data_IF_385195271730
#
_entry.id   IF_385195271730
#
_cell.length_a   1.000
_cell.length_b   1.000
_cell.length_c   1.000
_cell.angle_alpha   90.00
_cell.angle_beta   90.00
_cell.angle_gamma   90.00
#
_symmetry.space_group_name_H-M   'P 1'
#
loop_
_entity.id
_entity.type
_entity.pdbx_description
1 polymer ?
#
# COMPACT_ATOMS: atom_id res chain seq x y z
N UNK A 1 -1.73 7.91 -10.38
CA UNK A 1 -1.27 6.96 -9.85
C UNK A 1 -1.57 5.74 -9.87
N UNK A 2 -2.90 5.47 -10.00
CA UNK A 2 -3.81 3.92 -9.98
C UNK A 2 -3.31 3.41 -11.08
N UNK A 3 -3.15 4.54 -12.18
CA UNK A 3 -2.88 3.97 -13.80
C UNK A 3 -1.53 3.52 -13.81
N UNK A 4 -0.44 4.09 -13.20
CA UNK A 4 1.04 3.95 -13.19
C UNK A 4 1.35 2.82 -12.06
N UNK A 5 0.61 2.40 -11.04
CA UNK A 5 0.20 0.97 -10.35
C UNK A 5 -0.08 -0.17 -11.28
N UNK A 6 -1.08 0.26 -12.36
CA UNK A 6 -1.15 -0.80 -13.17
C UNK A 6 -0.44 -1.29 -13.83
N UNK A 7 0.59 -0.41 -14.82
CA UNK A 7 1.46 -0.62 -15.75
C UNK A 7 2.43 -1.23 -14.59
N UNK A 8 2.71 -1.04 -13.46
CA UNK A 8 3.82 -1.72 -12.61
C UNK A 8 3.52 -3.51 -12.64
N UNK A 9 2.01 -3.71 -12.83
CA UNK A 9 1.55 -5.18 -12.85
C UNK A 9 0.75 -4.87 -11.33
N UNK A 10 0.62 -4.15 -10.49
CA UNK A 10 -0.55 -4.01 -9.39
C UNK A 10 -1.45 -4.71 -10.27
N UNK A 11 -2.71 -4.97 -9.12
CA UNK A 11 -4.23 -5.17 -9.36
C UNK A 11 -4.56 -4.17 -8.33
N UNK A 12 -5.70 -3.49 -9.10
CA UNK A 12 -6.91 -2.86 -8.55
C UNK A 12 -7.99 -3.30 -8.23
N UNK A 13 -8.59 -3.84 -7.34
CA UNK A 13 -9.60 -4.90 -7.16
C UNK A 13 -10.58 -3.63 -6.00
N UNK A 14 -11.74 -3.43 -6.60
CA UNK A 14 -12.53 -2.33 -6.26
C UNK A 14 -14.02 -3.18 -5.25
N UNK A 15 -13.98 -3.06 -4.25
CA UNK A 15 -15.28 -3.40 -3.78
C UNK A 15 -16.35 -2.47 -3.66
N UNK A 16 -17.29 -2.48 -2.89
CA UNK A 16 -18.72 -1.58 -2.70
C UNK A 16 -18.24 0.11 -1.69
N UNK A 17 -17.24 -0.60 -1.01
CA UNK A 17 -16.35 0.78 -0.67
C UNK A 17 -15.46 1.73 -0.59
N UNK A 18 -15.20 0.70 -1.25
CA UNK A 18 -13.43 1.05 -1.32
C UNK A 18 -12.63 0.61 -2.56
N UNK A 19 -11.17 0.31 -2.94
CA UNK A 19 -10.26 -0.20 -3.05
C UNK A 19 -9.48 -0.73 -2.44
N UNK A 20 -8.66 -2.05 -3.02
CA UNK A 20 -7.26 -2.25 -2.77
C UNK A 20 -6.16 -2.70 -3.64
N UNK A 21 -5.17 -1.99 -3.34
CA UNK A 21 -3.93 -2.13 -4.63
C UNK A 21 -3.28 -3.31 -3.91
N UNK A 22 -3.09 -3.95 -4.85
CA UNK A 22 -2.12 -5.37 -4.45
C UNK A 22 -0.87 -5.94 -5.49
N UNK A 23 -0.49 -6.55 -5.02
CA UNK A 23 0.89 -6.91 -5.96
C UNK A 23 1.24 -8.19 -5.94
N UNK A 24 1.19 -9.30 -6.72
CA UNK A 24 1.50 -10.52 -7.05
C UNK A 24 2.44 -10.93 -5.95
N UNK A 25 2.80 -11.92 -5.63
CA UNK A 25 4.27 -12.35 -4.77
C UNK A 25 4.42 -13.47 -5.28
N UNK A 26 5.77 -14.31 -5.28
CA UNK A 26 6.62 -14.97 -6.08
C UNK A 26 6.01 -16.40 -5.17
N UNK A 27 6.12 -16.28 -3.50
CA UNK A 27 5.57 -17.46 -2.95
C UNK A 27 4.32 -17.85 -1.99
N UNK A 28 3.24 -16.97 -3.00
CA UNK A 28 1.68 -17.04 -2.55
C UNK A 28 0.95 -16.65 -3.58
N UNK A 29 -0.16 -17.58 -3.78
CA UNK A 29 -1.10 -17.69 -4.98
C UNK A 29 -2.20 -15.80 -4.87
N UNK A 30 -2.40 -15.51 -3.57
CA UNK A 30 -2.94 -14.61 -3.31
C UNK A 30 -2.41 -13.71 -3.53
N UNK A 31 -2.67 -12.44 -3.92
CA UNK A 31 -1.28 -10.96 -4.02
C UNK A 31 -1.82 -10.27 -2.91
N UNK A 32 -0.39 -9.17 -2.21
CA UNK A 32 -0.34 -9.01 -1.08
C UNK A 32 -0.96 -7.45 -1.31
N UNK A 33 -2.38 -7.32 -0.50
CA UNK A 33 -2.36 -5.59 -0.41
C UNK A 33 -1.28 -5.09 0.17
N UNK A 34 -1.20 -3.35 -0.41
CA UNK A 34 0.04 -2.79 -0.19
C UNK A 34 -0.63 -0.71 0.07
N UNK A 35 -2.20 -1.30 -0.66
CA UNK A 35 -2.86 0.24 -0.23
C UNK A 35 -3.80 -0.07 -0.47
N UNK A 36 -5.37 0.59 0.15
CA UNK A 36 -6.43 0.76 0.00
C UNK A 36 -6.63 2.29 -0.41
N UNK A 37 -7.93 2.27 -0.90
CA UNK A 37 -8.46 3.61 -1.26
C UNK A 37 -10.03 3.52 -0.73
N UNK A 38 -10.14 4.59 0.08
CA UNK A 38 -11.77 4.47 0.73
C UNK A 38 -12.43 6.26 0.47
N UNK A 39 -13.35 6.30 0.42
CA UNK A 39 -13.77 7.47 0.91
C UNK A 39 -13.27 8.18 2.39
N UNK A 40 -13.72 9.39 2.35
CA UNK A 40 -13.60 10.04 4.12
C UNK A 40 -14.54 9.44 4.95
N UNK A 41 -14.76 8.53 4.93
CA UNK A 41 -15.72 7.81 5.66
C UNK A 41 -14.95 7.58 6.92
N UNK A 42 -15.96 7.91 8.34
CA UNK A 42 -15.28 6.85 9.62
C UNK A 42 -15.88 5.36 9.87
N UNK A 43 -17.01 4.74 8.40
CA UNK A 43 -17.30 3.65 8.81
C UNK A 43 -16.46 2.45 7.81
N UNK A 44 -15.70 2.99 7.66
CA UNK A 44 -14.76 2.13 6.80
C UNK A 44 -13.56 1.19 7.01
N UNK A 45 -13.54 0.11 6.37
CA UNK A 45 -12.75 -0.97 6.90
C UNK A 45 -11.35 -0.73 7.76
N UNK A 46 -11.76 -1.00 9.32
CA UNK A 46 -10.59 -0.27 10.03
C UNK A 46 -10.33 1.27 10.46
N UNK A 47 -10.97 1.93 9.76
CA UNK A 47 -11.38 3.19 10.04
C UNK A 47 -10.21 3.97 8.96
N UNK A 48 -10.05 3.25 7.83
CA UNK A 48 -8.85 3.25 6.76
C UNK A 48 -9.95 4.39 6.02
N UNK A 49 -8.69 5.45 5.33
CA UNK A 49 -9.45 6.94 4.66
C UNK A 49 -8.49 6.96 3.70
N UNK A 50 -9.23 7.95 2.40
CA UNK A 50 -8.29 8.35 1.23
C UNK A 50 -7.72 7.10 0.86
N UNK A 51 -6.55 7.74 0.22
CA UNK A 51 -5.42 6.63 0.24
C UNK A 51 -4.48 6.24 1.09
N UNK A 52 -4.69 4.95 1.85
CA UNK A 52 -3.56 5.21 3.11
C UNK A 52 -2.89 3.61 2.05
N UNK A 53 -1.01 4.02 2.00
CA UNK A 53 -0.38 3.12 1.35
C UNK A 53 0.43 2.13 2.60
N UNK A 54 0.40 1.01 2.81
CA UNK A 54 0.75 0.07 3.76
C UNK A 54 0.95 -1.26 3.66
N UNK A 55 0.75 -2.09 4.90
CA UNK A 55 0.78 -3.80 4.86
C UNK A 55 0.24 -3.85 5.72
N UNK A 56 -0.54 -5.61 5.89
CA UNK A 56 -1.04 -6.01 7.13
C UNK A 56 0.53 -6.79 7.53
N UNK A 57 0.42 -6.74 8.84
CA UNK A 57 2.05 -7.46 9.32
C UNK A 57 1.90 -9.14 8.71
N UNK A 58 -0.17 -9.81 9.52
CA UNK A 58 -0.29 -10.93 9.54
C UNK A 58 -0.19 -11.53 7.97
N UNK A 59 -0.26 -10.64 6.65
CA UNK A 59 0.11 -11.05 5.23
C UNK A 59 1.54 -10.95 4.80
N UNK A 60 2.34 -10.27 5.11
CA UNK A 60 4.03 -10.28 5.27
C UNK A 60 4.12 -11.72 6.04
N UNK A 61 3.76 -11.95 7.19
CA UNK A 61 4.39 -13.56 7.28
C UNK A 61 4.15 -14.42 6.69
N UNK A 62 3.20 -14.49 5.86
CA UNK A 62 3.10 -15.70 4.86
C UNK A 62 3.29 -15.85 3.39
N UNK A 63 4.45 -14.41 3.31
CA UNK A 63 5.31 -14.42 1.88
C UNK A 63 6.39 -13.48 2.37
N UNK A 64 7.88 -14.83 2.97
CA UNK A 64 8.68 -14.23 3.35
C UNK A 64 9.58 -14.04 2.08
N UNK A 65 9.71 -14.04 1.23
CA UNK A 65 10.01 -13.37 0.12
C UNK A 65 10.04 -11.96 -0.02
N UNK A 66 9.04 -11.73 0.00
CA UNK A 66 8.99 -9.91 0.38
C UNK A 66 9.31 -9.35 1.39
N UNK A 67 9.45 -9.80 2.41
CA UNK A 67 9.62 -9.15 3.48
C UNK A 67 10.36 -7.79 3.73
N UNK A 68 11.53 -8.47 3.29
CA UNK A 68 12.88 -7.02 3.05
C UNK A 68 12.15 -6.32 1.95
N UNK A 69 11.37 -6.23 0.75
CA UNK A 69 11.04 -5.07 0.37
C UNK A 69 9.61 -4.39 0.68
N UNK A 70 9.22 -5.16 1.59
CA UNK A 70 7.98 -4.48 2.24
C UNK A 70 8.41 -3.55 3.94
N UNK A 71 9.88 -3.91 4.18
CA UNK A 71 10.41 -2.94 4.99
C UNK A 71 10.84 -1.60 4.06
N UNK A 72 11.73 -2.07 3.15
CA UNK A 72 12.09 -1.05 2.55
C UNK A 72 10.83 0.61 2.08
N UNK A 73 9.89 -0.14 1.74
CA UNK A 73 8.18 0.90 1.26
C UNK A 73 7.86 1.12 2.31
N UNK A 74 7.93 0.70 3.90
CA UNK A 74 7.24 1.03 4.95
C UNK A 74 8.63 2.41 5.68
N UNK A 75 9.42 2.20 5.37
CA UNK A 75 10.13 3.22 5.47
C UNK A 75 10.19 4.49 4.06
N UNK A 76 9.98 3.76 3.07
CA UNK A 76 9.80 4.71 1.80
C UNK A 76 9.01 5.69 2.09
N UNK A 77 7.72 5.38 1.95
CA UNK A 77 6.31 6.00 2.86
C UNK A 77 6.64 6.79 3.68
N UNK A 78 6.93 6.10 4.94
CA UNK A 78 7.21 7.16 6.52
C UNK A 78 8.58 8.46 5.76
N UNK A 79 9.26 8.77 4.45
CA UNK A 79 9.83 9.58 4.41
C UNK A 79 9.09 10.84 3.65
N UNK A 80 7.57 10.09 3.25
CA UNK A 80 7.35 11.39 1.81
C UNK A 80 6.30 12.80 3.16
N UNK A 81 6.72 13.61 2.73
CA UNK A 81 6.30 14.76 3.29
C UNK A 81 4.73 14.74 3.66
N UNK A 82 4.06 15.20 4.83
CA UNK A 82 2.30 14.93 4.90
C UNK A 82 1.67 13.68 4.95
N UNK A 83 2.14 12.27 5.02
CA UNK A 83 1.91 11.15 5.14
C UNK A 83 1.41 11.33 6.47
N UNK A 84 0.38 10.94 7.45
CA UNK A 84 0.18 10.22 8.34
C UNK A 84 -0.34 8.80 8.54
N UNK A 85 0.58 8.74 9.44
CA UNK A 85 1.15 7.57 10.18
C UNK A 85 -0.40 6.66 10.65
N UNK A 86 -0.59 6.03 9.73
CA UNK A 86 -2.24 4.76 10.18
C UNK A 86 -1.84 3.39 10.37
N UNK A 87 -1.75 3.33 12.17
CA UNK A 87 -1.65 2.13 12.96
C UNK A 87 -3.31 2.31 13.39
N UNK A 88 -3.87 0.45 12.83
CA UNK A 88 -5.51 0.63 13.15
C UNK A 88 -5.65 -0.15 14.64
N UNK A 89 -6.51 -0.50 15.10
CA UNK A 89 -6.70 -0.44 16.86
C UNK A 89 -5.98 -1.65 17.24
N UNK A 90 -5.88 -2.91 16.74
CA UNK A 90 -4.80 -3.69 17.04
C UNK A 90 -3.67 -4.34 16.16
N UNK A 91 -3.33 -2.79 15.65
CA UNK A 91 -1.84 -2.81 15.01
C UNK A 91 -1.85 -3.99 13.54
N UNK A 92 -3.10 -4.22 12.93
CA UNK A 92 -3.03 -5.54 12.11
C UNK A 92 -2.88 -4.90 10.80
N UNK A 93 -2.66 -3.46 10.99
CA UNK A 93 -2.06 -2.67 9.46
C UNK A 93 -1.09 -1.38 9.80
N UNK A 94 -0.54 -1.27 8.86
CA UNK A 94 1.06 -0.06 9.24
C UNK A 94 0.73 0.74 8.06
N UNK A 95 0.78 1.87 7.51
CA UNK A 95 0.62 2.65 6.53
C UNK A 95 0.71 3.64 6.97
N UNK A 96 0.32 4.34 6.32
CA UNK A 96 0.50 6.03 5.74
C UNK A 96 -0.84 6.81 5.10
N UNK A 97 -1.99 7.51 5.30
CA UNK A 97 -2.43 7.93 4.93
C UNK A 97 -2.40 9.11 3.77
N UNK A 98 -2.93 9.56 3.04
CA UNK A 98 -2.41 10.85 1.56
C UNK A 98 -4.07 11.26 1.34
N UNK A 99 -4.56 12.23 2.23
CA UNK A 99 -5.55 12.81 1.68
C UNK A 99 -5.63 13.77 0.68
N UNK A 100 -6.68 14.21 0.25
CA UNK A 100 -6.85 15.22 -0.76
C UNK A 100 -5.62 16.67 -1.41
N UNK A 101 -5.42 17.06 0.14
CA UNK A 101 -4.14 17.88 0.45
C UNK A 101 -2.77 17.70 0.03
N UNK A 102 -2.60 15.90 0.39
CA UNK A 102 -1.19 15.57 0.92
C UNK A 102 -0.74 15.00 -0.34
N UNK A 103 -1.82 14.32 -1.14
CA UNK A 103 -1.66 13.92 -2.21
C UNK A 103 -1.04 14.29 -3.52
N UNK A 104 -1.82 15.32 -4.20
CA UNK A 104 -1.50 15.34 -5.40
C UNK A 104 0.29 16.16 -5.26
N UNK A 105 0.40 17.16 -3.63
CA UNK A 105 1.87 17.57 -4.13
C UNK A 105 3.01 16.52 -4.01
N UNK A 106 2.41 15.22 -3.42
CA UNK A 106 3.45 13.78 -3.21
C UNK A 106 3.59 12.63 -4.41
N UNK A 107 2.50 12.81 -5.70
CA UNK A 107 1.89 11.98 -6.27
C UNK A 107 3.28 11.16 -6.94
N UNK A 108 4.35 11.51 -6.97
CA UNK A 108 5.64 11.91 -7.84
C UNK A 108 5.85 10.45 -6.70
N UNK A 109 6.17 10.97 -5.36
CA UNK A 109 6.63 10.20 -4.42
C UNK A 109 6.05 8.73 -4.13
N UNK A 110 4.81 8.83 -4.51
CA UNK A 110 3.65 8.26 -3.84
C UNK A 110 4.52 6.63 -4.84
N UNK A 111 4.35 7.36 -6.17
CA UNK A 111 4.45 6.18 -7.48
C UNK A 111 5.93 5.94 -7.64
N UNK A 112 6.86 6.15 -7.25
CA UNK A 112 8.02 6.30 -7.39
C UNK A 112 8.51 4.66 -5.91
N UNK A 113 7.46 5.39 -4.68
CA UNK A 113 7.71 3.88 -3.61
C UNK A 113 7.04 2.84 -4.09
N UNK A 114 5.38 2.86 -5.28
CA UNK A 114 5.38 1.62 -6.13
C UNK A 114 6.04 1.22 -6.78
N UNK A 115 6.72 2.01 -7.53
CA UNK A 115 7.93 1.78 -8.71
C UNK A 115 8.74 0.73 -7.84
N UNK A 116 9.46 1.33 -6.92
CA UNK A 116 9.97 0.67 -6.20
C UNK A 116 10.22 -0.88 -5.35
N UNK A 117 8.73 -1.40 -5.33
CA UNK A 117 8.36 -1.81 -4.38
C UNK A 117 8.10 -3.29 -5.47
N UNK A 118 7.27 -3.21 -6.66
CA UNK A 118 7.26 -3.87 -7.86
C UNK A 118 8.57 -4.77 -8.14
N UNK A 119 9.34 -3.67 -8.28
CA UNK A 119 10.87 -4.12 -8.47
C UNK A 119 11.90 -5.15 -8.22
N UNK A 120 11.04 -4.55 -6.44
CA UNK A 120 11.82 -5.40 -5.52
C UNK A 120 11.51 -6.64 -5.48
N UNK A 121 10.05 -7.05 -5.41
CA UNK A 121 9.13 -8.23 -5.52
C UNK A 121 9.93 -8.89 -6.34
N UNK A 122 10.09 -8.30 -7.89
CA UNK A 122 10.40 -9.07 -9.17
C UNK A 122 12.00 -9.91 -9.07
N UNK A 123 12.70 -9.02 -8.10
CA UNK A 123 13.98 -9.41 -7.96
C UNK A 123 14.71 -10.08 -7.21
N UNK A 124 13.44 -10.29 -6.24
CA UNK A 124 14.24 -11.07 -4.72
C UNK A 124 12.89 -12.58 -4.97
N UNK A 125 12.71 -12.84 -6.45
CA UNK A 125 12.31 -14.44 -6.93
C UNK A 125 13.19 -14.95 -7.50
#
# INVERSE_FOLDING_TARGET
MLDAARHLGYRIEWGVRGGAIKIPTPDHPDPLSVGWIYDDSRGNWSGLRNLTLGYQPASVRRRPSVEQAIVRYDDALAAIPGGKRVVTANEDLRGYEFDRATLPPNETAVVTCLAQLAHDVQAGG
#
